data_IF_978624664460
#
_entry.id   IF_978624664460
#
_cell.length_a   1.000
_cell.length_b   1.000
_cell.length_c   1.000
_cell.angle_alpha   90.00
_cell.angle_beta   90.00
_cell.angle_gamma   90.00
#
_symmetry.space_group_name_H-M   'P 1'
#
loop_
_entity.id
_entity.type
_entity.pdbx_description
1 polymer ?
#
# COMPACT_ATOMS: atom_id res chain seq x y z
N UNK A 1 -1.84 10.75 64.52
CA UNK A 1 -0.78 10.26 63.19
C UNK A 1 -2.24 9.54 62.24
N UNK A 2 -2.20 9.98 61.56
CA UNK A 2 -2.84 9.25 60.09
C UNK A 2 -2.35 9.56 59.04
N UNK A 3 -1.51 8.61 57.95
CA UNK A 3 -1.03 8.54 57.11
C UNK A 3 -1.93 8.71 55.48
N UNK A 4 -1.80 9.90 55.13
CA UNK A 4 -2.91 10.37 54.09
C UNK A 4 -1.80 9.62 53.00
N UNK A 5 -2.10 8.27 52.77
CA UNK A 5 -1.77 7.90 51.23
C UNK A 5 -1.41 8.50 49.42
N UNK A 6 -0.11 8.97 49.75
CA UNK A 6 -0.59 9.61 48.02
C UNK A 6 -0.83 8.33 47.00
N UNK A 7 -2.07 8.73 46.37
CA UNK A 7 -2.21 8.06 45.59
C UNK A 7 -1.74 8.23 44.19
N UNK A 8 -0.59 7.47 43.70
CA UNK A 8 0.26 7.75 42.85
C UNK A 8 -0.86 7.44 41.30
N UNK A 9 -0.65 9.17 40.53
CA UNK A 9 -1.69 9.25 39.30
C UNK A 9 -0.76 8.09 38.37
N UNK A 10 -0.94 7.31 37.98
CA UNK A 10 -0.25 6.12 36.69
C UNK A 10 -0.89 6.84 35.36
N UNK A 11 -0.73 8.00 35.20
CA UNK A 11 -1.29 8.00 33.90
C UNK A 11 -0.34 7.00 32.85
N UNK A 12 -0.84 6.19 32.32
CA UNK A 12 -0.74 5.08 31.15
C UNK A 12 -0.63 6.12 29.89
N UNK A 13 0.24 6.16 29.73
CA UNK A 13 0.35 7.00 28.24
C UNK A 13 0.22 5.72 27.77
N UNK A 14 -1.12 5.45 27.13
CA UNK A 14 -1.21 4.50 25.70
C UNK A 14 -0.94 5.38 24.95
N UNK A 15 0.32 4.58 24.32
CA UNK A 15 0.97 4.98 22.77
C UNK A 15 -0.09 4.84 21.96
N UNK A 16 -0.86 5.09 21.91
CA UNK A 16 -2.10 5.06 20.57
C UNK A 16 -1.41 4.85 19.55
N UNK A 17 -1.52 4.00 19.04
CA UNK A 17 -1.47 3.56 17.62
C UNK A 17 -2.63 4.30 17.22
N UNK A 18 -2.52 5.45 16.56
CA UNK A 18 -3.77 5.67 15.65
C UNK A 18 -4.46 4.64 14.49
N UNK A 19 -5.34 3.87 14.42
CA UNK A 19 -6.19 3.65 13.60
C UNK A 19 -5.76 4.01 12.32
N UNK A 20 -6.15 3.35 11.55
CA UNK A 20 -6.60 3.87 10.11
C UNK A 20 -7.42 4.60 10.25
N UNK A 21 -7.02 6.15 9.38
CA UNK A 21 -7.87 7.10 8.78
C UNK A 21 -8.23 7.85 7.77
N UNK A 22 -9.02 8.75 7.37
CA UNK A 22 -8.92 9.42 5.86
C UNK A 22 -8.59 10.72 6.36
N UNK A 23 -7.52 11.54 5.77
CA UNK A 23 -7.86 13.07 5.37
C UNK A 23 -9.23 13.98 5.37
N UNK A 24 -8.77 14.98 5.16
CA UNK A 24 -9.97 15.72 4.46
C UNK A 24 -9.53 15.80 3.16
N UNK A 25 -9.09 15.17 2.16
CA UNK A 25 -8.86 14.87 0.82
C UNK A 25 -9.59 13.32 0.43
N UNK A 26 -10.09 12.54 1.70
CA UNK A 26 -10.57 11.23 1.63
C UNK A 26 -9.17 10.57 1.35
N UNK A 27 -7.93 10.17 1.71
CA UNK A 27 -6.63 10.12 1.59
C UNK A 27 -6.34 9.30 2.42
N UNK A 28 -6.54 7.75 2.93
CA UNK A 28 -6.35 7.38 3.59
C UNK A 28 -4.63 7.04 4.12
N UNK A 29 -4.48 7.35 5.61
CA UNK A 29 -3.54 7.30 6.42
C UNK A 29 -3.46 5.86 7.60
N UNK A 30 -2.23 5.64 7.43
CA UNK A 30 -1.76 4.38 8.36
C UNK A 30 -0.66 4.70 8.97
N UNK A 31 -0.10 4.29 10.00
CA UNK A 31 1.58 4.27 10.36
C UNK A 31 2.26 2.97 9.54
N UNK A 32 3.58 3.06 9.76
CA UNK A 32 4.04 2.13 9.26
C UNK A 32 4.02 0.57 9.04
N UNK A 33 4.01 0.15 10.04
CA UNK A 33 3.42 -1.22 10.66
C UNK A 33 2.18 -1.68 9.96
N UNK A 34 1.28 -0.79 9.99
CA UNK A 34 -0.01 -1.28 9.46
C UNK A 34 -0.04 -1.19 7.81
N UNK A 35 0.62 -0.02 7.05
CA UNK A 35 1.04 -0.42 5.67
C UNK A 35 1.67 -1.52 5.18
N UNK A 36 3.11 -1.96 5.96
CA UNK A 36 3.18 -3.29 6.02
C UNK A 36 1.88 -4.73 6.08
N UNK A 37 1.73 -5.10 6.76
CA UNK A 37 0.31 -5.69 6.92
C UNK A 37 -0.33 -5.26 5.58
N UNK A 38 -0.96 -4.51 5.11
CA UNK A 38 -2.03 -3.73 4.23
C UNK A 38 -1.57 -4.93 3.01
N UNK A 39 -0.06 -4.21 2.49
CA UNK A 39 0.37 -4.97 1.17
C UNK A 39 1.44 -6.10 1.53
N UNK A 40 1.32 -6.82 2.36
CA UNK A 40 2.08 -7.94 2.57
C UNK A 40 1.10 -8.84 2.63
N UNK A 41 1.27 -10.30 2.39
CA UNK A 41 0.93 -11.86 2.41
C UNK A 41 1.34 -11.88 4.42
N UNK A 42 0.13 -12.52 4.89
CA UNK A 42 0.34 -12.68 6.30
C UNK A 42 1.94 -13.41 6.77
N UNK A 43 2.87 -12.66 7.38
CA UNK A 43 3.65 -13.66 8.06
C UNK A 43 5.14 -13.31 6.87
N UNK A 44 5.16 -12.13 5.78
CA UNK A 44 6.04 -11.52 5.41
C UNK A 44 5.87 -9.99 5.39
N UNK A 45 7.03 -9.61 5.10
CA UNK A 45 7.57 -8.32 5.18
C UNK A 45 8.51 -7.80 3.94
N UNK A 46 7.99 -7.67 2.76
CA UNK A 46 8.52 -7.70 1.24
C UNK A 46 8.28 -5.77 0.96
N UNK A 47 9.63 -4.84 1.43
CA UNK A 47 9.79 -4.04 1.55
C UNK A 47 9.37 -3.69 -0.16
N UNK A 48 9.70 -3.86 -1.17
CA UNK A 48 8.90 -3.76 -2.57
C UNK A 48 7.13 -3.42 -2.76
N UNK A 49 6.48 -4.66 -2.20
CA UNK A 49 4.92 -4.19 -2.16
C UNK A 49 4.47 -3.47 -1.84
N UNK A 50 5.13 -2.50 -0.24
CA UNK A 50 4.56 -1.39 -0.07
C UNK A 50 5.20 -0.07 -1.05
N UNK A 51 6.23 -0.33 -1.93
CA UNK A 51 6.21 0.41 -2.49
C UNK A 51 5.63 0.71 -4.37
N UNK A 52 5.42 -0.54 -4.76
CA UNK A 52 4.13 -0.55 -5.79
C UNK A 52 3.52 -0.57 -5.60
N UNK A 53 2.20 -0.99 -4.00
CA UNK A 53 1.56 -1.20 -3.62
C UNK A 53 0.96 0.79 -3.61
N UNK A 54 2.15 1.79 -2.81
CA UNK A 54 1.58 3.07 -3.12
C UNK A 54 1.87 4.05 -4.33
N UNK A 55 2.48 3.26 -5.09
CA UNK A 55 2.40 3.83 -6.43
C UNK A 55 0.87 3.89 -7.25
N UNK A 56 0.70 2.66 -6.91
CA UNK A 56 -0.65 2.65 -7.60
C UNK A 56 -1.74 2.93 -6.83
N UNK A 57 -1.54 2.92 -5.55
CA UNK A 57 -2.92 3.64 -5.00
C UNK A 57 -2.83 5.29 -5.20
N UNK A 58 -1.27 5.94 -5.38
CA UNK A 58 -1.24 7.39 -5.59
C UNK A 58 -1.42 7.81 -6.92
N UNK A 59 -1.13 6.59 -7.48
CA UNK A 59 -1.87 7.15 -9.14
C UNK A 59 -3.50 6.98 -9.17
N UNK A 60 -4.03 6.02 -8.61
CA UNK A 60 -4.93 5.99 -8.35
C UNK A 60 -6.06 7.20 -8.18
N UNK A 61 -5.86 7.29 -6.69
CA UNK A 61 -6.01 8.92 -5.78
C UNK A 61 -6.57 9.55 -6.92
N UNK A 62 -5.32 10.25 -7.61
CA UNK A 62 -5.23 11.24 -8.33
C UNK A 62 -5.74 11.13 -9.31
N UNK A 63 -6.12 9.76 -10.31
CA UNK A 63 -7.19 9.72 -11.51
C UNK A 63 -8.74 10.14 -10.83
N UNK A 64 -8.87 9.75 -9.41
CA UNK A 64 -9.95 9.95 -8.97
C UNK A 64 -10.35 11.33 -7.97
N UNK A 65 -9.43 12.20 -8.83
CA UNK A 65 -9.45 13.32 -8.50
C UNK A 65 -9.03 14.00 -6.87
N UNK A 66 -8.47 13.41 -6.41
CA UNK A 66 -7.62 13.65 -4.55
C UNK A 66 -6.80 14.40 -5.24
N UNK A 67 -6.21 15.31 -4.39
CA UNK A 67 -5.01 15.92 -4.23
C UNK A 67 -4.11 14.90 -3.44
N UNK A 68 -3.01 14.81 -4.29
CA UNK A 68 -1.72 14.17 -3.60
C UNK A 68 -0.58 15.29 -3.88
N UNK A 69 0.50 14.84 -2.82
CA UNK A 69 1.95 15.27 -2.83
C UNK A 69 2.22 15.16 -4.62
N UNK A 70 2.47 13.92 -5.03
CA UNK A 70 2.68 13.87 -6.10
C UNK A 70 1.22 14.15 -7.91
N UNK A 71 2.22 14.93 -8.95
CA UNK A 71 1.15 14.47 -10.39
C UNK A 71 1.41 13.08 -10.67
N UNK A 72 0.47 13.17 -11.63
CA UNK A 72 0.29 12.11 -12.44
C UNK A 72 1.53 11.39 -13.12
N UNK A 73 1.98 12.43 -13.66
CA UNK A 73 3.27 12.57 -14.46
C UNK A 73 4.71 12.23 -13.55
N UNK A 74 4.43 12.63 -12.59
CA UNK A 74 6.03 12.39 -11.28
C UNK A 74 5.46 10.86 -10.70
N UNK A 75 4.24 10.49 -10.38
CA UNK A 75 4.33 9.28 -10.31
C UNK A 75 4.21 7.85 -11.26
N UNK A 76 3.79 8.29 -12.95
CA UNK A 76 4.03 7.63 -13.64
C UNK A 76 5.87 7.79 -14.43
N UNK A 77 6.33 8.71 -13.77
CA UNK A 77 7.68 8.49 -14.22
C UNK A 77 8.12 7.81 -12.63
N UNK A 78 8.22 7.28 -12.15
CA UNK A 78 8.52 6.68 -10.81
C UNK A 78 8.24 5.40 -11.03
N UNK A 79 7.36 5.06 -11.48
CA UNK A 79 6.43 3.39 -11.37
C UNK A 79 7.56 3.08 -12.97
N UNK A 80 7.76 4.10 -13.86
CA UNK A 80 8.91 3.57 -15.11
C UNK A 80 10.28 3.30 -14.86
N UNK A 81 11.23 4.32 -13.49
CA UNK A 81 12.17 4.14 -13.12
C UNK A 81 11.95 2.99 -12.06
N UNK A 82 10.87 2.49 -11.44
CA UNK A 82 10.83 1.46 -10.85
C UNK A 82 11.06 -0.09 -11.76
N UNK A 83 10.47 0.06 -12.82
CA UNK A 83 9.88 -1.03 -13.68
C UNK A 83 11.71 -1.22 -14.24
N UNK A 84 11.94 -0.08 -14.44
CA UNK A 84 13.53 -0.16 -15.28
C UNK A 84 15.21 -0.86 -14.22
N UNK A 85 14.68 -0.64 -12.61
CA UNK A 85 15.43 -0.71 -11.88
C UNK A 85 14.53 -2.73 -11.99
N UNK A 86 14.14 -2.80 -11.88
CA UNK A 86 13.31 -4.27 -11.74
C UNK A 86 14.12 -5.07 -12.48
N UNK A 87 13.77 -4.46 -14.25
CA UNK A 87 14.23 -4.97 -15.66
C UNK A 87 16.10 -5.26 -15.44
N UNK A 88 16.62 -4.16 -14.43
CA UNK A 88 18.53 -4.57 -14.56
C UNK A 88 18.73 -5.71 -14.09
N UNK A 89 17.46 -6.21 -13.09
CA UNK A 89 17.91 -7.49 -12.52
C UNK A 89 17.33 -9.02 -13.13
N UNK A 90 17.09 -8.34 -14.31
CA UNK A 90 16.86 -9.63 -15.46
C UNK A 90 15.31 -10.22 -15.14
N UNK A 91 14.35 -9.53 -14.30
CA UNK A 91 12.78 -9.31 -14.51
C UNK A 91 12.80 -9.04 -15.53
N UNK A 92 11.33 -9.70 -16.21
CA UNK A 92 10.19 -9.54 -17.66
C UNK A 92 8.81 -9.32 -16.62
N UNK A 93 7.88 -9.15 -17.11
CA UNK A 93 6.49 -9.36 -17.13
C UNK A 93 6.27 -10.43 -18.24
N UNK A 94 5.30 -10.64 -17.66
CA UNK A 94 4.24 -12.21 -18.62
C UNK A 94 4.65 -11.90 -20.34
N UNK A 95 4.95 -11.14 -20.87
CA UNK A 95 5.34 -11.15 -22.23
C UNK A 95 6.57 -10.76 -22.79
N UNK A 96 7.18 -11.04 -22.14
CA UNK A 96 9.06 -10.64 -21.79
C UNK A 96 9.07 -9.01 -21.63
N UNK A 97 8.34 -8.14 -21.66
CA UNK A 97 8.35 -6.74 -21.57
C UNK A 97 9.13 -6.34 -20.22
N UNK A 98 9.31 -5.04 -20.58
CA UNK A 98 10.39 -4.15 -19.00
C UNK A 98 9.03 -3.16 -18.32
N UNK A 99 7.68 -2.99 -19.19
CA UNK A 99 6.66 -1.69 -18.84
C UNK A 99 5.99 -2.15 -17.96
N UNK A 100 5.83 -3.87 -17.53
CA UNK A 100 4.72 -3.87 -16.40
C UNK A 100 5.28 -5.32 -15.44
N UNK A 101 6.49 -4.81 -15.59
CA UNK A 101 7.29 -5.66 -14.47
C UNK A 101 6.59 -5.49 -12.98
N UNK A 102 6.29 -4.23 -12.40
CA UNK A 102 6.27 -4.11 -10.96
C UNK A 102 4.37 -4.51 -11.09
N UNK A 103 3.73 -4.74 -12.16
CA UNK A 103 2.13 -5.53 -11.98
C UNK A 103 2.78 -7.14 -11.94
N UNK A 104 3.23 -7.51 -12.30
CA UNK A 104 3.47 -8.39 -12.27
C UNK A 104 4.15 -9.07 -11.23
N UNK A 105 5.46 -8.50 -10.98
CA UNK A 105 5.89 -8.62 -9.62
C UNK A 105 5.08 -8.73 -7.81
N UNK A 106 4.09 -7.20 -8.22
CA UNK A 106 3.09 -7.29 -7.06
C UNK A 106 2.07 -8.63 -6.85
N UNK A 107 1.34 -8.81 -8.28
CA UNK A 107 0.34 -9.83 -8.49
C UNK A 107 0.94 -11.55 -7.95
N UNK A 108 2.56 -11.64 -8.18
CA UNK A 108 3.34 -12.63 -7.58
C UNK A 108 3.68 -12.67 -6.31
N UNK A 109 3.66 -11.66 -5.52
CA UNK A 109 4.38 -11.68 -4.47
C UNK A 109 3.25 -11.07 -3.32
N UNK A 110 2.60 -10.29 -3.62
CA UNK A 110 1.97 -9.33 -2.43
C UNK A 110 0.61 -9.66 -2.64
N UNK A 111 0.19 -9.21 -1.44
CA UNK A 111 -1.07 -9.24 -0.60
C UNK A 111 -2.01 -9.13 -1.58
N UNK A 112 -3.07 -10.00 -2.20
CA UNK A 112 -4.26 -9.49 -3.36
C UNK A 112 -5.19 -8.67 -2.12
N UNK A 113 -5.47 -7.52 -2.06
CA UNK A 113 -6.21 -6.70 -1.49
C UNK A 113 -7.67 -7.35 -0.92
N UNK A 114 -8.17 -7.10 -0.09
CA UNK A 114 -10.08 -7.73 -0.07
C UNK A 114 -11.08 -6.95 0.33
N UNK A 115 -12.20 -7.11 0.18
CA UNK A 115 -13.40 -6.17 -0.13
C UNK A 115 -13.06 -5.38 1.05
N UNK A 116 -12.59 -5.18 2.02
CA UNK A 116 -12.08 -4.89 3.34
C UNK A 116 -11.46 -3.70 3.21
N UNK A 117 -10.22 -3.92 2.66
CA UNK A 117 -9.08 -3.59 2.08
C UNK A 117 -9.39 -2.20 1.33
N UNK A 118 -10.20 -2.24 0.24
CA UNK A 118 -10.53 -1.02 -1.04
C UNK A 118 -11.90 -0.63 -0.47
N UNK A 119 -12.61 -0.86 0.62
CA UNK A 119 -13.22 -0.34 1.09
C UNK A 119 -12.44 0.72 2.41
N UNK A 120 -11.76 0.57 2.69
CA UNK A 120 -10.89 1.65 3.76
C UNK A 120 -10.07 1.78 2.71
N UNK A 121 -9.46 2.04 1.51
CA UNK A 121 -8.89 3.18 0.63
C UNK A 121 -9.67 3.63 -0.13
N UNK A 122 -10.97 3.49 0.09
CA UNK A 122 -12.06 4.13 -1.00
C UNK A 122 -11.87 4.94 -2.15
N UNK A 123 -11.02 4.18 -3.00
CA UNK A 123 -10.49 4.62 -4.48
C UNK A 123 -11.45 3.54 -5.27
N UNK A 124 -12.31 3.83 -6.31
CA UNK A 124 -13.02 3.23 -7.14
C UNK A 124 -11.90 2.66 -8.45
N UNK A 125 -10.74 3.82 -8.37
CA UNK A 125 -9.59 3.42 -9.79
C UNK A 125 -8.68 2.61 -8.97
N UNK A 126 -8.41 2.61 -7.84
CA UNK A 126 -7.63 1.89 -7.10
C UNK A 126 -8.68 -0.02 -6.98
N UNK A 127 -9.40 0.11 -6.49
CA UNK A 127 -9.87 -1.02 -7.12
C UNK A 127 -10.26 -2.01 -8.07
N UNK A 128 -10.49 -1.07 -8.96
CA UNK A 128 -10.26 -1.32 -10.68
C UNK A 128 -8.56 -1.95 -11.41
N UNK A 129 -8.43 -1.00 -10.92
CA UNK A 129 -6.66 -1.11 -11.39
C UNK A 129 -6.03 -2.79 -10.47
N UNK A 130 -5.89 -3.20 -8.96
CA UNK A 130 -6.04 -4.15 -8.60
C UNK A 130 -6.85 -5.76 -8.93
N UNK A 131 -8.01 -5.21 -9.08
CA UNK A 131 -8.40 -6.16 -9.91
C UNK A 131 -8.16 -6.81 -11.37
N UNK A 132 -7.59 -5.52 -12.04
CA UNK A 132 -6.91 -5.80 -13.48
C UNK A 132 -5.99 -6.16 -13.08
N UNK A 133 -5.13 -6.16 -12.50
CA UNK A 133 -3.54 -6.42 -12.31
C UNK A 133 -3.72 -8.44 -11.98
N UNK A 134 -4.33 -8.52 -10.51
CA UNK A 134 -4.88 -9.68 -10.41
C UNK A 134 -5.71 -10.76 -11.44
N UNK A 135 -6.29 -10.24 -12.11
CA UNK A 135 -6.74 -10.49 -13.51
C UNK A 135 -6.06 -11.16 -14.38
N UNK A 136 -4.96 -10.32 -14.77
CA UNK A 136 -3.72 -10.05 -16.02
C UNK A 136 -3.23 -11.11 -15.52
N UNK A 137 -3.12 -11.07 -14.53
CA UNK A 137 -1.63 -12.06 -13.59
C UNK A 137 -1.87 -13.43 -12.99
N UNK A 138 -2.97 -13.60 -13.48
CA UNK A 138 -3.52 -14.93 -12.59
C UNK A 138 -2.41 -15.92 -12.04
N UNK A 139 -1.89 -16.14 -10.65
CA UNK A 139 -1.00 -16.82 -10.96
C UNK A 139 -1.88 -18.60 -10.40
N UNK A 140 -2.07 -19.32 -11.06
CA UNK A 140 -1.74 -20.59 -10.83
C UNK A 140 -0.64 -20.94 -9.94
N UNK A 141 -1.31 -20.99 -8.38
CA UNK A 141 -0.51 -21.65 -7.66
C UNK A 141 -0.81 -23.22 -7.21
N UNK A 142 0.32 -24.06 -8.10
CA UNK A 142 -0.14 -25.64 -8.27
C UNK A 142 -0.06 -26.29 -6.43
#
# INVERSE_FOLDING_TARGET
MKKLIMLGLLTFTMLGIAEPYKDNRGVLFMNEDEWVKFYNKDGQDVAVCLVIGSMIMEESYIKDGKKMTHTLAEVQQGIKDFNKMLGETGLRDINGGTDKIHEFYYAAVCKKPSQKDFDLVGSPTFKKEMDRIFETHKIIED
#
